data_IF_500362541211
#
_entry.id   IF_500362541211
#
_cell.length_a   1.000
_cell.length_b   1.000
_cell.length_c   1.000
_cell.angle_alpha   90.00
_cell.angle_beta   90.00
_cell.angle_gamma   90.00
#
_symmetry.space_group_name_H-M   'P 1'
#
loop_
_entity.id
_entity.type
_entity.pdbx_description
1 polymer ?
#
# COMPACT_ATOMS: atom_id res chain seq x y z
N UNK A 1 -51.02 -1.92 -8.24
CA UNK A 1 -49.33 -1.87 -8.43
C UNK A 1 -49.73 -2.54 -10.10
N UNK A 2 -49.38 -1.58 -11.12
CA UNK A 2 -49.42 -1.94 -12.50
C UNK A 2 -48.81 -2.65 -13.02
N UNK A 3 -49.23 -4.33 -13.33
CA UNK A 3 -48.70 -5.27 -14.50
C UNK A 3 -47.20 -5.09 -14.95
N UNK A 4 -47.10 -3.99 -15.51
CA UNK A 4 -45.87 -3.44 -15.90
C UNK A 4 -45.31 -2.96 -15.03
N UNK A 5 -45.21 -2.69 -14.00
CA UNK A 5 -43.98 -2.23 -13.27
C UNK A 5 -43.25 -3.50 -12.47
N UNK A 6 -43.90 -4.26 -12.27
CA UNK A 6 -42.99 -5.80 -12.02
C UNK A 6 -42.07 -6.37 -12.88
N UNK A 7 -42.65 -5.97 -14.57
CA UNK A 7 -41.33 -6.38 -15.19
C UNK A 7 -40.98 -6.07 -15.56
N UNK A 8 -40.45 -4.69 -15.51
CA UNK A 8 -39.43 -3.63 -15.21
C UNK A 8 -38.58 -4.06 -14.52
N UNK A 9 -39.14 -4.18 -13.17
CA UNK A 9 -38.09 -4.51 -11.67
C UNK A 9 -37.83 -6.06 -11.96
N UNK A 10 -37.85 -7.01 -12.67
CA UNK A 10 -37.44 -8.25 -13.22
C UNK A 10 -36.30 -8.25 -14.17
N UNK A 11 -36.44 -7.43 -15.00
CA UNK A 11 -35.77 -7.50 -16.37
C UNK A 11 -34.57 -6.42 -15.75
N UNK A 12 -34.53 -5.59 -15.14
CA UNK A 12 -33.56 -4.75 -14.38
C UNK A 12 -32.73 -5.26 -13.67
N UNK A 13 -33.28 -6.84 -12.72
CA UNK A 13 -32.58 -7.21 -11.74
C UNK A 13 -31.80 -8.04 -12.21
N UNK A 14 -32.57 -8.89 -13.35
CA UNK A 14 -32.04 -10.25 -14.40
C UNK A 14 -30.71 -9.93 -14.70
N UNK A 15 -30.27 -8.36 -15.55
CA UNK A 15 -29.26 -7.89 -16.17
C UNK A 15 -28.35 -7.35 -15.27
N UNK A 16 -28.73 -7.35 -14.26
CA UNK A 16 -27.82 -6.80 -13.12
C UNK A 16 -27.07 -7.79 -12.96
N UNK A 17 -27.47 -9.02 -12.73
CA UNK A 17 -27.33 -10.56 -12.23
C UNK A 17 -25.81 -11.17 -13.05
N UNK A 18 -26.63 -10.54 -14.86
CA UNK A 18 -25.80 -11.23 -15.69
C UNK A 18 -24.25 -10.61 -16.56
N UNK A 19 -24.58 -9.21 -16.00
CA UNK A 19 -23.30 -8.38 -15.93
C UNK A 19 -21.88 -8.50 -14.58
N UNK A 20 -22.75 -9.16 -13.41
CA UNK A 20 -21.36 -9.17 -12.14
C UNK A 20 -20.49 -10.17 -12.88
N UNK A 21 -20.56 -11.16 -13.48
CA UNK A 21 -18.91 -12.06 -13.66
C UNK A 21 -18.45 -11.90 -14.82
N UNK A 22 -19.01 -10.59 -15.73
CA UNK A 22 -18.46 -10.10 -16.89
C UNK A 22 -17.60 -9.18 -16.71
N UNK A 23 -17.81 -8.67 -15.62
CA UNK A 23 -16.49 -7.34 -15.39
C UNK A 23 -15.78 -8.04 -14.86
N UNK A 24 -14.64 -7.42 -15.59
CA UNK A 24 -13.07 -7.55 -14.32
C UNK A 24 -12.98 -7.42 -13.31
N UNK A 25 -12.62 -8.20 -12.15
CA UNK A 25 -12.62 -7.56 -10.93
C UNK A 25 -11.61 -6.04 -11.14
N UNK A 26 -12.81 -5.18 -10.35
CA UNK A 26 -11.80 -3.90 -10.51
C UNK A 26 -10.08 -4.22 -9.66
N UNK A 27 -9.18 -4.17 -10.59
CA UNK A 27 -8.39 -3.86 -10.20
C UNK A 27 -7.61 -2.63 -10.15
N UNK A 28 -7.70 -1.95 -8.79
CA UNK A 28 -7.78 -0.86 -8.40
C UNK A 28 -6.64 -0.32 -8.88
N UNK A 29 -5.41 -0.61 -9.23
CA UNK A 29 -4.72 0.17 -9.83
C UNK A 29 -3.62 -0.67 -10.97
N UNK A 30 -4.52 -1.40 -11.86
CA UNK A 30 -3.84 -2.52 -12.97
C UNK A 30 -4.01 -3.81 -13.33
N UNK A 31 -3.88 -4.08 -14.48
CA UNK A 31 -4.47 -5.52 -15.02
C UNK A 31 -3.55 -6.49 -14.71
N UNK A 32 -2.73 -6.18 -13.81
CA UNK A 32 -1.54 -7.10 -14.27
C UNK A 32 -0.85 -7.27 -12.47
N UNK A 33 -1.36 -6.26 -11.42
CA UNK A 33 -1.19 -6.44 -10.25
C UNK A 33 -1.79 -7.78 -9.36
N UNK A 34 -1.20 -8.54 -8.96
CA UNK A 34 -1.61 -9.99 -7.89
C UNK A 34 -2.08 -9.75 -6.68
N UNK A 35 -1.40 -8.78 -5.99
CA UNK A 35 -1.49 -8.00 -4.69
C UNK A 35 -1.60 -7.07 -4.91
N UNK A 36 -2.22 -6.27 -4.13
CA UNK A 36 -2.30 -4.66 -3.48
C UNK A 36 -2.44 -5.02 -2.18
N UNK A 37 -1.83 -3.76 -1.63
CA UNK A 37 -1.54 -3.77 -0.10
C UNK A 37 -1.51 -2.61 0.27
N UNK A 38 -2.42 -1.25 1.00
CA UNK A 38 -2.49 -0.40 1.30
C UNK A 38 -2.43 -0.13 3.05
N UNK A 39 -1.19 0.91 3.78
CA UNK A 39 -1.02 1.23 4.70
C UNK A 39 -0.94 2.55 5.17
N UNK A 40 -1.72 2.73 6.29
CA UNK A 40 -1.49 3.66 7.01
C UNK A 40 -1.27 3.68 8.25
N UNK A 41 0.19 4.58 8.70
CA UNK A 41 0.10 4.75 10.71
C UNK A 41 0.08 5.96 10.78
N UNK A 42 -0.27 6.17 12.06
CA UNK A 42 0.17 7.55 12.71
C UNK A 42 0.25 7.04 14.63
N UNK A 43 1.23 8.10 14.70
CA UNK A 43 1.97 7.89 15.66
C UNK A 43 1.68 9.48 16.87
N UNK A 44 1.30 9.31 17.29
CA UNK A 44 0.48 10.50 18.71
C UNK A 44 0.84 10.99 19.50
N UNK A 45 2.30 9.94 20.50
CA UNK A 45 2.23 10.18 21.74
C UNK A 45 3.56 10.57 21.23
N UNK A 46 4.01 11.81 21.51
CA UNK A 46 5.25 12.54 21.28
C UNK A 46 6.36 11.43 22.01
N UNK A 47 6.72 11.06 23.12
CA UNK A 47 7.51 10.62 23.89
C UNK A 47 8.17 9.02 23.10
N UNK A 48 6.69 8.26 22.73
CA UNK A 48 7.03 6.96 21.77
C UNK A 48 7.07 7.01 20.55
N UNK A 49 7.05 7.96 20.15
CA UNK A 49 6.92 8.28 18.59
C UNK A 49 8.28 9.21 18.67
N UNK A 50 9.66 8.75 18.02
CA UNK A 50 10.21 9.17 17.27
C UNK A 50 10.26 8.21 15.31
N UNK A 51 10.65 9.46 14.45
CA UNK A 51 11.08 9.35 12.95
C UNK A 51 11.73 7.98 13.29
N UNK A 52 11.80 7.15 12.76
CA UNK A 52 12.49 5.68 12.04
C UNK A 52 14.01 6.54 11.98
N UNK A 53 15.14 6.05 12.96
CA UNK A 53 16.30 6.89 13.31
C UNK A 53 16.11 7.69 14.87
N UNK A 54 15.19 7.48 15.41
CA UNK A 54 15.31 8.15 17.02
C UNK A 54 14.74 9.24 16.88
N UNK A 55 14.16 9.99 17.88
CA UNK A 55 13.49 11.38 18.58
C UNK A 55 12.29 11.47 19.22
N UNK A 56 11.63 12.35 19.61
CA UNK A 56 10.93 12.97 20.17
C UNK A 56 9.68 13.94 19.01
N UNK A 57 8.58 13.88 18.89
CA UNK A 57 7.76 14.08 17.84
C UNK A 57 6.38 13.39 17.28
N UNK A 58 5.85 14.22 16.59
CA UNK A 58 4.12 13.07 16.07
C UNK A 58 4.90 13.07 14.27
N UNK A 59 4.35 11.60 13.97
CA UNK A 59 4.34 11.02 12.47
C UNK A 59 3.69 10.84 12.15
N UNK A 60 2.91 10.75 10.76
CA UNK A 60 2.30 10.23 10.13
C UNK A 60 2.80 9.35 8.71
N UNK A 61 2.17 8.50 8.85
CA UNK A 61 2.92 7.45 7.45
C UNK A 61 1.88 6.75 6.57
N UNK A 62 1.80 7.01 5.19
CA UNK A 62 0.68 6.29 4.52
C UNK A 62 1.73 5.98 3.13
N UNK A 63 1.02 4.86 2.14
CA UNK A 63 1.74 4.41 1.42
C UNK A 63 0.58 2.97 0.72
N UNK A 64 1.14 2.51 -0.28
CA UNK A 64 0.53 1.53 -0.79
C UNK A 64 1.99 0.74 -2.03
N UNK A 65 1.75 -0.56 -1.78
CA UNK A 65 2.39 -1.72 -2.48
C UNK A 65 1.52 -2.75 -3.58
N UNK A 66 1.93 -2.26 -4.94
CA UNK A 66 1.75 -3.71 -5.59
C UNK A 66 2.96 -4.64 -5.83
N UNK A 67 2.48 -5.83 -5.96
CA UNK A 67 2.91 -7.26 -6.05
C UNK A 67 2.53 -8.03 -7.40
N UNK A 68 3.73 -7.75 -8.01
CA UNK A 68 2.98 -8.95 -9.83
C UNK A 68 4.11 -9.31 -10.14
N UNK A 69 4.13 -9.69 -11.95
CA UNK A 69 5.01 -10.58 -12.41
C UNK A 69 5.09 -11.87 -11.22
N UNK A 70 4.41 -12.42 -10.91
CA UNK A 70 4.44 -13.99 -10.31
C UNK A 70 5.24 -14.79 -11.35
N UNK A 71 5.86 -15.65 -11.17
CA UNK A 71 6.71 -16.81 -11.50
C UNK A 71 6.48 -18.26 -10.04
N UNK A 72 5.48 -17.89 -10.16
CA UNK A 72 4.82 -19.05 -8.99
C UNK A 72 4.08 -20.05 -9.66
N UNK A 73 4.16 -21.01 -9.58
CA UNK A 73 2.68 -21.96 -10.69
C UNK A 73 1.15 -22.01 -9.99
N UNK A 74 1.06 -20.87 -8.79
CA UNK A 74 -0.49 -21.02 -8.50
C UNK A 74 -0.42 -19.74 -8.87
N UNK A 75 -1.94 -19.61 -9.00
CA UNK A 75 -2.91 -18.58 -9.86
C UNK A 75 -2.92 -17.42 -8.62
N UNK A 76 -2.77 -17.65 -7.41
CA UNK A 76 -2.51 -16.93 -6.25
C UNK A 76 -1.39 -16.37 -6.49
N UNK A 77 -0.19 -16.79 -6.93
CA UNK A 77 1.20 -15.59 -7.19
C UNK A 77 2.09 -15.09 -5.58
N UNK A 78 2.66 -16.75 -5.14
CA UNK A 78 3.04 -16.38 -3.54
C UNK A 78 4.50 -15.44 -3.89
N UNK A 79 5.04 -15.32 -5.17
CA UNK A 79 6.28 -14.78 -5.67
C UNK A 79 6.33 -14.02 -6.69
N UNK A 80 7.42 -13.38 -6.72
CA UNK A 80 7.28 -12.37 -7.89
C UNK A 80 8.39 -11.37 -8.37
N UNK A 81 8.67 -10.79 -9.63
CA UNK A 81 10.01 -10.38 -9.78
C UNK A 81 9.38 -8.53 -10.32
N UNK A 82 7.97 -8.39 -10.05
CA UNK A 82 7.78 -6.97 -10.45
C UNK A 82 6.99 -6.37 -9.28
N UNK A 83 7.17 -5.38 -9.03
CA UNK A 83 5.97 -4.32 -7.72
C UNK A 83 6.33 -2.90 -7.84
N UNK A 84 5.37 -2.58 -7.41
CA UNK A 84 5.72 -0.88 -6.64
C UNK A 84 5.23 -0.45 -5.65
N UNK A 85 5.91 0.26 -4.82
CA UNK A 85 5.42 1.12 -3.37
C UNK A 85 5.47 2.40 -3.41
N UNK A 86 4.91 2.96 -2.85
CA UNK A 86 4.64 4.49 -2.72
C UNK A 86 4.60 4.95 -1.08
N UNK A 87 5.67 5.48 -0.53
CA UNK A 87 5.20 6.04 0.91
C UNK A 87 5.18 6.95 0.70
N UNK A 88 4.46 7.96 1.66
CA UNK A 88 4.62 9.55 2.28
C UNK A 88 4.64 9.71 3.59
N UNK A 89 5.84 10.18 4.19
CA UNK A 89 6.03 9.94 5.31
C UNK A 89 6.23 11.52 6.05
N UNK A 90 5.72 12.23 7.00
CA UNK A 90 5.49 13.97 7.16
C UNK A 90 5.31 13.78 9.00
N UNK A 91 7.00 14.64 9.41
CA UNK A 91 6.22 15.08 10.41
C UNK A 91 4.88 15.94 11.23
N UNK A 92 4.52 16.21 12.15
CA UNK A 92 3.63 16.81 12.70
C UNK A 92 4.08 17.62 13.54
N UNK A 93 3.51 19.14 13.82
CA UNK A 93 3.94 19.80 15.00
C UNK A 93 2.37 19.76 16.44
N UNK A 94 0.83 19.81 15.06
CA UNK A 94 -0.43 19.73 15.72
C UNK A 94 -0.89 18.76 14.72
N UNK A 95 -2.18 18.00 15.57
CA UNK A 95 -2.96 17.47 14.50
C UNK A 95 -3.55 17.96 13.38
N UNK A 96 -3.30 17.28 12.45
CA UNK A 96 -3.92 17.17 11.10
C UNK A 96 -3.00 18.57 10.58
N UNK A 97 -1.69 18.66 10.81
CA UNK A 97 -1.16 19.53 10.05
C UNK A 97 0.56 18.88 9.73
N UNK A 98 0.44 18.30 8.71
CA UNK A 98 1.85 17.48 7.80
C UNK A 98 2.36 18.78 7.47
N UNK A 99 3.85 18.38 8.42
CA UNK A 99 5.05 19.22 7.64
C UNK A 99 6.31 18.35 7.18
N UNK A 100 7.08 19.11 6.72
CA UNK A 100 8.30 18.70 5.82
C UNK A 100 8.10 17.63 5.17
N UNK A 101 7.36 16.95 3.96
CA UNK A 101 6.47 15.79 3.63
C UNK A 101 8.23 15.13 3.49
N UNK A 102 8.17 13.57 3.20
CA UNK A 102 8.96 13.02 1.86
C UNK A 102 8.56 11.88 1.58
N UNK A 103 8.94 11.41 0.17
CA UNK A 103 8.35 10.11 -0.05
C UNK A 103 9.42 9.36 -0.85
N UNK A 104 9.16 7.97 -0.85
CA UNK A 104 9.42 7.04 -1.05
C UNK A 104 9.23 6.01 -1.72
N UNK A 105 9.63 5.99 -2.90
CA UNK A 105 9.29 5.36 -4.08
C UNK A 105 10.37 4.35 -4.07
N UNK A 106 9.88 2.34 -4.30
CA UNK A 106 10.51 1.55 -3.75
C UNK A 106 10.03 0.90 -4.97
N UNK A 107 11.25 0.45 -6.33
CA UNK A 107 10.52 -0.14 -7.45
C UNK A 107 11.51 -1.66 -6.71
N UNK A 108 10.34 -2.61 -6.89
CA UNK A 108 10.70 -4.08 -6.51
C UNK A 108 10.68 -4.85 -7.89
N UNK A 109 11.91 -5.63 -7.74
CA UNK A 109 12.33 -6.49 -8.30
C UNK A 109 12.38 -7.78 -7.87
N UNK A 110 12.16 -8.05 -6.91
CA UNK A 110 11.82 -9.40 -6.34
C UNK A 110 10.84 -9.29 -4.83
N UNK A 111 9.69 -10.23 -4.85
CA UNK A 111 9.20 -10.42 -3.84
C UNK A 111 8.45 -12.01 -3.56
N UNK A 112 8.76 -12.14 -2.36
CA UNK A 112 7.59 -13.41 -1.99
C UNK A 112 6.61 -13.43 -0.60
N UNK A 113 5.70 -14.26 -0.14
CA UNK A 113 4.97 -14.58 0.53
C UNK A 113 5.82 -15.51 1.51
N UNK A 114 5.98 -15.21 2.73
CA UNK A 114 6.85 -15.86 4.10
C UNK A 114 6.22 -15.44 5.12
N UNK A 115 6.63 -16.70 5.98
CA UNK A 115 6.47 -16.43 7.34
C UNK A 115 7.04 -14.96 8.34
N UNK A 116 6.12 -14.42 9.26
CA UNK A 116 6.72 -13.07 10.06
C UNK A 116 7.22 -13.49 10.56
N UNK A 117 8.90 -13.09 10.90
CA UNK A 117 9.50 -13.61 11.77
C UNK A 117 9.22 -12.64 13.29
N UNK A 118 8.66 -11.66 13.05
CA UNK A 118 7.70 -10.46 14.33
C UNK A 118 6.22 -10.49 14.26
N UNK A 119 5.32 -11.55 13.71
CA UNK A 119 4.13 -11.60 14.25
C UNK A 119 3.68 -13.28 13.59
N UNK A 120 2.46 -13.39 14.52
CA UNK A 120 1.96 -15.15 13.69
C UNK A 120 1.33 -14.36 11.90
N UNK A 121 1.55 -15.46 11.01
CA UNK A 121 1.26 -15.49 9.92
C UNK A 121 2.31 -15.04 8.77
N UNK A 122 1.70 -14.92 7.73
CA UNK A 122 2.35 -14.62 6.09
C UNK A 122 2.80 -13.43 6.17
N UNK A 123 3.37 -12.51 5.67
CA UNK A 123 3.80 -11.39 5.28
C UNK A 123 4.59 -11.05 3.87
N UNK A 124 4.21 -10.07 2.96
CA UNK A 124 4.79 -9.95 2.32
C UNK A 124 6.60 -9.19 2.33
N UNK A 125 7.24 -9.54 1.72
CA UNK A 125 8.86 -9.34 1.73
C UNK A 125 9.19 -9.13 0.66
N UNK A 126 9.78 -7.75 0.54
CA UNK A 126 10.80 -7.46 -0.66
C UNK A 126 11.87 -7.78 -0.16
N UNK A 127 12.51 -8.90 -1.61
CA UNK A 127 13.44 -9.53 -1.67
C UNK A 127 14.54 -9.01 -2.87
N UNK A 128 14.53 -8.09 -3.56
CA UNK A 128 15.40 -6.60 -4.16
C UNK A 128 14.17 -6.11 -4.65
N UNK A 129 14.89 -4.76 -4.88
CA UNK A 129 14.12 -3.68 -4.83
C UNK A 129 15.52 -2.26 -5.11
N UNK A 130 14.97 -1.59 -5.80
CA UNK A 130 15.79 -0.05 -5.95
C UNK A 130 14.73 1.16 -5.05
N UNK A 131 15.25 2.15 -4.71
CA UNK A 131 14.66 2.94 -3.91
C UNK A 131 15.44 4.25 -4.14
N UNK A 132 13.94 5.13 -4.33
CA UNK A 132 13.98 6.89 -4.13
C UNK A 132 13.77 7.71 -3.30
N UNK A 133 14.18 8.51 -2.49
CA UNK A 133 13.42 9.37 -1.60
C UNK A 133 13.88 10.85 -1.99
N UNK A 134 12.60 11.23 -2.05
CA UNK A 134 12.09 12.92 -2.66
C UNK A 134 11.88 13.63 -1.60
N UNK A 135 11.62 14.80 -1.56
CA UNK A 135 11.51 16.03 -0.17
C UNK A 135 12.74 16.73 0.39
N UNK A 136 12.07 18.01 1.07
CA UNK A 136 13.13 18.33 1.60
C UNK A 136 14.34 18.05 2.86
N UNK A 137 15.35 17.77 2.27
CA UNK A 137 16.43 16.89 2.83
C UNK A 137 16.25 15.47 3.18
N UNK A 138 15.72 15.10 2.03
CA UNK A 138 15.18 13.74 2.11
C UNK A 138 16.84 12.99 1.98
N UNK A 139 16.55 11.88 2.35
CA UNK A 139 17.80 10.66 2.47
C UNK A 139 17.90 9.34 2.54
N UNK A 140 18.31 8.17 1.75
CA UNK A 140 17.75 7.29 1.60
C UNK A 140 17.82 6.38 3.20
N UNK A 141 16.54 5.58 3.17
CA UNK A 141 16.91 5.11 4.63
C UNK A 141 17.95 4.00 4.58
N UNK A 142 18.26 3.62 5.65
CA UNK A 142 19.12 2.62 5.76
C UNK A 142 18.48 1.29 5.51
N UNK A 143 17.71 1.11 5.41
CA UNK A 143 16.43 -0.34 5.30
C UNK A 143 15.36 0.13 4.49
N UNK A 144 14.76 -1.05 3.70
CA UNK A 144 13.57 -0.78 3.16
C UNK A 144 12.65 -0.44 4.33
N UNK A 145 11.52 0.23 3.96
CA UNK A 145 10.28 0.25 5.26
C UNK A 145 10.65 1.51 6.42
N UNK A 146 11.86 1.81 6.46
CA UNK A 146 12.74 2.93 7.56
C UNK A 146 11.89 4.32 7.14
N UNK A 147 11.79 4.38 5.90
CA UNK A 147 11.04 5.79 5.49
C UNK A 147 12.44 6.42 5.07
N UNK A 148 11.97 7.56 4.22
CA UNK A 148 12.92 8.43 3.81
C UNK A 148 12.99 9.41 5.42
N UNK A 149 14.54 9.58 5.47
CA UNK A 149 14.66 10.46 6.81
C UNK A 149 13.83 11.84 6.72
N UNK A 150 13.19 12.10 7.67
CA UNK A 150 12.61 13.38 7.65
C UNK A 150 13.84 14.27 8.49
N UNK A 151 13.80 15.80 7.80
CA UNK A 151 14.97 16.53 8.25
C UNK A 151 14.70 17.01 9.30
N UNK A 152 15.54 17.94 10.36
CA UNK A 152 15.81 18.46 12.15
C UNK A 152 14.70 19.11 11.63
N UNK A 153 13.63 19.06 12.60
CA UNK A 153 12.02 20.21 12.86
C UNK A 153 13.07 21.27 13.68
#
# INVERSE_FOLDING_TARGET
MNEHSGILILIATAGLLLLGPLLPGAHAYGNAAQWQVGFSSTCNVPTLCGPPGGGTGTFGLGGWCDFSGSNGSTALGTTGTIGDCQLAQYARTDLGQPNNPVHLAVDITGWTIMPNAFAPGLSFHITAATMKCTGPGATLPPTLFSGCSLPPG
#
